data_IF_626950845529
#
_entry.id   IF_626950845529
#
_cell.length_a   1.000
_cell.length_b   1.000
_cell.length_c   1.000
_cell.angle_alpha   90.00
_cell.angle_beta   90.00
_cell.angle_gamma   90.00
#
_symmetry.space_group_name_H-M   'P 1'
#
loop_
_entity.id
_entity.type
_entity.pdbx_description
1 polymer ?
#
# COMPACT_ATOMS: atom_id res chain seq x y z
N UNK A 1 2.40 2.02 -12.44
CA UNK A 1 3.44 1.61 -11.84
C UNK A 1 4.48 0.65 -12.61
N UNK A 2 5.75 0.37 -12.39
CA UNK A 2 7.29 -0.19 -12.95
C UNK A 2 6.89 -1.02 -12.14
N UNK A 3 6.93 -2.96 -12.38
CA UNK A 3 7.08 -3.63 -12.10
C UNK A 3 8.28 -3.85 -10.97
N UNK A 4 9.44 -3.59 -10.85
CA UNK A 4 10.33 -2.96 -10.06
C UNK A 4 10.33 -1.95 -9.14
N UNK A 5 9.13 -1.24 -9.20
CA UNK A 5 9.18 -0.06 -8.25
C UNK A 5 9.13 -0.27 -6.84
N UNK A 6 10.04 -0.42 -5.89
CA UNK A 6 9.35 -0.40 -4.33
C UNK A 6 7.92 0.47 -4.01
N UNK A 7 7.43 0.01 -3.48
CA UNK A 7 6.08 -0.31 -2.18
C UNK A 7 6.51 -0.61 -0.90
N UNK A 8 5.78 0.54 -0.43
CA UNK A 8 5.86 0.07 1.00
C UNK A 8 4.16 0.64 1.55
N UNK A 9 3.84 -0.48 2.24
CA UNK A 9 2.22 0.16 2.83
C UNK A 9 2.34 -0.19 4.11
N UNK A 10 2.00 0.86 4.57
CA UNK A 10 2.06 0.89 6.21
C UNK A 10 0.41 1.35 6.97
N UNK A 11 0.13 0.39 7.75
CA UNK A 11 -1.54 0.83 8.61
C UNK A 11 -1.08 1.84 9.24
N UNK A 12 -2.14 2.86 9.19
CA UNK A 12 -2.22 3.76 10.23
C UNK A 12 -3.88 3.37 11.05
N UNK A 13 -4.07 3.85 11.99
CA UNK A 13 -5.72 4.01 12.80
C UNK A 13 -6.01 5.23 12.14
N UNK A 14 -5.23 6.45 12.24
CA UNK A 14 -6.10 8.14 11.53
C UNK A 14 -5.44 8.62 10.66
N UNK A 15 -5.13 9.81 10.23
CA UNK A 15 -4.22 10.50 9.42
C UNK A 15 -3.64 11.06 10.48
N UNK A 16 -3.58 11.51 11.81
CA UNK A 16 -2.85 12.06 12.94
C UNK A 16 -1.69 10.86 13.28
N UNK A 17 -1.51 9.70 12.28
CA UNK A 17 -0.51 9.12 12.30
C UNK A 17 0.51 9.12 11.30
N UNK A 18 1.84 9.47 11.38
CA UNK A 18 2.76 9.79 10.74
C UNK A 18 3.53 8.96 10.86
N UNK A 19 3.57 7.60 11.25
CA UNK A 19 5.02 7.10 11.37
C UNK A 19 3.87 5.60 10.63
N UNK A 20 2.86 4.97 10.93
CA UNK A 20 2.08 3.68 10.59
C UNK A 20 2.90 2.45 10.75
N UNK A 21 2.02 1.39 11.19
CA UNK A 21 2.74 0.27 11.21
C UNK A 21 3.40 -0.37 9.64
N UNK A 22 4.10 -0.75 9.35
CA UNK A 22 4.78 -1.02 8.32
C UNK A 22 4.04 -2.71 8.45
N UNK A 23 3.50 -2.81 7.15
CA UNK A 23 2.69 -4.06 6.72
C UNK A 23 3.18 -4.81 5.77
N UNK A 24 3.84 -4.10 4.51
CA UNK A 24 4.22 -4.66 3.72
C UNK A 24 5.56 -3.45 2.80
N UNK A 25 6.61 -4.05 2.52
CA UNK A 25 7.70 -3.76 1.88
C UNK A 25 8.31 -4.42 0.78
N UNK A 26 8.50 -3.90 -0.25
CA UNK A 26 9.01 -4.93 -1.36
C UNK A 26 8.55 -4.38 -2.75
N UNK A 27 8.70 -4.83 -4.00
CA UNK A 27 8.17 -4.96 -4.95
C UNK A 27 7.03 -4.33 -5.60
N UNK A 28 6.87 -3.85 -6.68
CA UNK A 28 4.81 -3.72 -7.10
C UNK A 28 4.73 -4.95 -7.71
N UNK A 29 5.82 -6.10 -8.30
CA UNK A 29 5.89 -7.56 -8.51
C UNK A 29 5.63 -8.13 -7.85
N UNK A 30 6.23 -7.84 -6.37
CA UNK A 30 5.71 -9.08 -5.32
C UNK A 30 4.32 -8.75 -4.75
N UNK A 31 3.74 -7.47 -4.93
CA UNK A 31 2.49 -7.30 -4.31
C UNK A 31 0.83 -7.57 -5.69
N UNK A 32 1.12 -8.53 -5.84
CA UNK A 32 0.23 -9.22 -6.69
C UNK A 32 -0.94 -8.92 -6.22
N UNK A 33 -1.90 -8.32 -6.51
CA UNK A 33 -3.16 -8.63 -6.33
C UNK A 33 -4.19 -8.91 -7.50
N UNK A 34 -4.35 -10.36 -7.60
CA UNK A 34 -5.04 -11.08 -8.48
C UNK A 34 -4.30 -11.30 -9.74
N UNK A 35 -3.27 -10.82 -9.96
CA UNK A 35 -2.45 -11.11 -11.52
C UNK A 35 -2.46 -9.71 -12.12
N UNK A 36 -3.07 -8.58 -11.25
CA UNK A 36 -3.26 -7.67 -12.13
C UNK A 36 -1.99 -6.73 -11.73
N UNK A 37 -1.67 -5.61 -12.18
CA UNK A 37 -0.50 -4.72 -11.88
C UNK A 37 -0.92 -4.05 -10.77
N UNK A 38 -0.16 -4.00 -9.85
CA UNK A 38 -0.49 -3.07 -8.76
C UNK A 38 -0.53 -1.32 -8.98
N UNK A 39 -1.54 -0.68 -9.07
CA UNK A 39 -2.22 0.63 -9.20
C UNK A 39 -3.01 1.24 -8.29
N UNK A 40 -2.62 1.70 -7.42
CA UNK A 40 -3.15 2.36 -6.69
C UNK A 40 -4.04 3.94 -5.98
N UNK A 41 -5.05 4.17 -5.90
CA UNK A 41 -5.03 6.05 -5.84
C UNK A 41 -5.75 6.35 -4.49
N UNK A 42 -5.43 7.24 -4.22
CA UNK A 42 -6.44 7.70 -2.50
C UNK A 42 -7.58 7.79 -2.82
N UNK A 43 -7.88 7.29 -1.50
CA UNK A 43 -9.53 6.49 -1.17
C UNK A 43 -9.71 5.32 -2.07
N UNK A 44 -8.90 4.81 -2.99
CA UNK A 44 -9.12 3.01 -3.30
C UNK A 44 -9.42 2.18 -2.18
N UNK A 45 -9.51 1.13 -2.20
CA UNK A 45 -9.77 0.18 -0.80
C UNK A 45 -9.10 -1.53 -1.92
N UNK A 46 -8.45 -2.16 -1.14
CA UNK A 46 -8.13 -3.28 -1.80
C UNK A 46 -7.90 -4.12 -0.64
N UNK A 47 -7.96 -5.81 -0.84
CA UNK A 47 -7.40 -6.82 0.02
C UNK A 47 -5.91 -6.79 0.15
N UNK A 48 -5.24 -6.91 0.96
CA UNK A 48 -4.09 -7.25 1.51
C UNK A 48 -4.05 -8.31 2.26
N UNK A 49 -3.57 -9.37 0.99
CA UNK A 49 -2.71 -10.75 1.61
C UNK A 49 -1.53 -10.86 2.52
N UNK A 50 -1.85 -11.12 3.99
CA UNK A 50 -0.45 -11.07 4.54
C UNK A 50 -0.34 -12.97 4.68
N UNK A 51 0.25 -13.47 5.02
CA UNK A 51 0.83 -14.38 5.39
C UNK A 51 -0.22 -15.58 5.81
N UNK A 52 -1.07 -14.79 6.50
CA UNK A 52 -1.55 -15.53 8.23
C UNK A 52 -3.47 -14.82 7.56
N UNK A 53 -3.72 -13.45 6.92
CA UNK A 53 -4.90 -13.01 7.02
C UNK A 53 -4.88 -12.17 5.97
N UNK A 54 -6.40 -11.83 5.24
CA UNK A 54 -6.34 -11.10 4.72
C UNK A 54 -7.29 -9.91 5.04
N UNK A 55 -6.49 -8.81 5.29
CA UNK A 55 -6.99 -7.57 5.52
C UNK A 55 -7.76 -6.51 4.58
N UNK A 56 -8.72 -6.18 4.44
CA UNK A 56 -9.59 -5.47 3.92
C UNK A 56 -9.04 -3.84 4.05
N UNK A 57 -8.55 -3.00 3.22
CA UNK A 57 -8.17 -1.63 3.91
C UNK A 57 -8.26 -0.28 2.82
N UNK A 58 -8.26 0.58 3.42
CA UNK A 58 -8.28 1.64 2.20
C UNK A 58 -6.98 2.59 1.77
N UNK A 59 -6.62 3.48 1.27
CA UNK A 59 -5.39 4.19 0.77
C UNK A 59 -6.05 5.48 1.49
N UNK A 60 -5.59 5.98 2.31
CA UNK A 60 -5.80 6.99 3.11
C UNK A 60 -4.86 8.30 2.92
N UNK A 61 -3.86 7.61 2.50
CA UNK A 61 -2.08 8.54 2.00
C UNK A 61 -1.43 8.11 0.91
N UNK A 62 -0.52 8.77 0.00
CA UNK A 62 0.61 8.38 -0.66
C UNK A 62 1.40 9.47 -0.79
N UNK A 63 2.47 8.88 -0.65
CA UNK A 63 3.33 9.60 -0.97
C UNK A 63 4.31 9.07 -2.51
N UNK A 64 4.86 9.74 -3.14
CA UNK A 64 5.92 9.35 -3.99
C UNK A 64 7.10 9.92 -4.22
N UNK A 65 8.33 9.36 -4.26
CA UNK A 65 9.72 10.09 -4.49
C UNK A 65 9.79 10.62 -5.83
N UNK A 66 9.60 11.76 -6.27
CA UNK A 66 10.01 11.70 -7.65
C UNK A 66 11.22 12.05 -7.94
N UNK A 67 12.27 12.02 -6.79
CA UNK A 67 13.69 11.98 -7.17
C UNK A 67 14.51 10.88 -7.23
N UNK A 68 13.80 9.68 -6.85
CA UNK A 68 13.89 8.15 -7.06
C UNK A 68 12.22 7.37 -7.40
N UNK A 69 11.97 7.75 -8.78
CA UNK A 69 11.26 7.54 -9.78
C UNK A 69 10.69 6.23 -9.60
N UNK A 70 10.84 5.41 -8.42
CA UNK A 70 10.22 4.15 -8.32
C UNK A 70 10.09 3.96 -6.81
N UNK A 71 10.25 4.88 -5.93
CA UNK A 71 9.71 4.75 -4.86
C UNK A 71 8.12 5.12 -3.98
N UNK A 72 7.14 3.93 -4.12
CA UNK A 72 5.86 4.50 -3.90
C UNK A 72 5.34 3.99 -2.15
N UNK A 73 4.92 5.03 -1.17
CA UNK A 73 4.43 4.90 0.25
C UNK A 73 2.67 5.05 0.24
N UNK A 74 2.17 3.88 0.80
CA UNK A 74 1.30 3.90 0.58
C UNK A 74 0.51 3.84 2.20
N UNK A 75 -0.33 5.03 3.08
CA UNK A 75 -0.54 4.68 4.32
C UNK A 75 -2.00 4.40 4.12
N UNK A 76 -2.68 3.10 4.96
CA UNK A 76 -3.99 2.59 4.48
C UNK A 76 -4.29 2.36 6.30
N UNK A 77 -5.66 2.62 5.76
CA UNK A 77 -6.74 2.15 7.52
C UNK A 77 -7.42 0.37 6.81
N UNK A 78 -7.83 -0.17 8.22
CA UNK A 78 -9.26 -0.78 7.82
C UNK A 78 -9.84 -0.23 7.52
N UNK A 79 -10.98 -1.11 6.28
CA UNK A 79 -12.20 -0.98 6.08
C UNK A 79 -13.07 -2.06 6.96
N UNK A 80 -13.90 -1.80 7.56
CA UNK A 80 -14.61 -2.91 7.99
C UNK A 80 -16.23 -2.78 6.88
N UNK A 81 -16.41 -4.10 6.47
CA UNK A 81 -17.15 -3.72 5.64
C UNK A 81 -18.76 -3.81 6.35
#
# INVERSE_FOLDING_TARGET
>A
MKPNANVEIRYIEDLKDQEGKLLFKGTADELKTNGKKFDMSLGDSFTLGLKDEAIHVRVLRMEYDVSSEDNYKYWVSKEDK
#
